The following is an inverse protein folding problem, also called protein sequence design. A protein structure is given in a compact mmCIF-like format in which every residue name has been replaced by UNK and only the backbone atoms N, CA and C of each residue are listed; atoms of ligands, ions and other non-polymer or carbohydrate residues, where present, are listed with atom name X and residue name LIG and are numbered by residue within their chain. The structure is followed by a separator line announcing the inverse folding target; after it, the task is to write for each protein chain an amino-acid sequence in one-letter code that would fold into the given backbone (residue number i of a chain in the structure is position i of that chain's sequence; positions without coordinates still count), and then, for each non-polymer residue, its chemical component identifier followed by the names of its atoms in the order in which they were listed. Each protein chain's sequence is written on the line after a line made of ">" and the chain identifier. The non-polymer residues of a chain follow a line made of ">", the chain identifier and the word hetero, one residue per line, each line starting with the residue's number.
data_IF_372528098785
#
_entry.id   IF_372528098785
#
_cell.length_a   1.000
_cell.length_b   1.000
_cell.length_c   1.000
_cell.angle_alpha   90.00
_cell.angle_beta   90.00
_cell.angle_gamma   90.00
#
_symmetry.space_group_name_H-M   'P 1'
#
loop_
_entity.id
_entity.type
_entity.pdbx_description
1 polymer ?
#
# COMPACT_ATOMS: atom_id res chain seq x y z
N UNK A 1 52.36 23.35 -18.39
CA UNK A 1 51.93 22.28 -18.55
C UNK A 1 50.76 22.93 -18.99
N UNK A 2 50.21 22.11 -20.29
CA UNK A 2 48.89 21.98 -20.85
C UNK A 2 47.72 21.71 -20.53
N UNK A 3 46.22 22.34 -20.91
CA UNK A 3 44.96 21.43 -19.86
C UNK A 3 44.63 20.29 -21.27
N UNK A 4 44.65 19.23 -21.16
CA UNK A 4 43.92 18.41 -22.53
C UNK A 4 42.52 17.83 -22.00
N UNK A 5 41.38 18.37 -22.52
CA UNK A 5 40.64 18.09 -23.28
C UNK A 5 39.19 17.35 -22.93
N UNK A 6 38.19 17.18 -22.26
CA UNK A 6 37.00 16.66 -22.24
C UNK A 6 36.92 16.17 -23.12
N UNK A 7 36.34 15.51 -23.55
CA UNK A 7 35.62 14.40 -24.84
C UNK A 7 34.04 13.73 -23.77
N UNK A 8 33.34 14.41 -24.50
CA UNK A 8 31.98 14.06 -24.06
C UNK A 8 31.80 12.87 -25.58
N UNK A 9 30.85 11.96 -25.05
CA UNK A 9 30.68 10.67 -26.09
C UNK A 9 29.40 10.73 -25.91
N UNK A 10 28.31 10.88 -27.26
CA UNK A 10 27.30 10.67 -27.68
C UNK A 10 26.53 9.48 -27.25
N UNK A 11 25.05 8.99 -26.90
CA UNK A 11 24.18 8.46 -27.53
C UNK A 11 24.16 7.12 -27.71
N UNK A 12 23.23 6.21 -27.13
CA UNK A 12 22.65 5.00 -27.73
C UNK A 12 21.11 5.56 -26.85
N UNK A 13 20.47 5.66 -27.78
CA UNK A 13 18.87 5.27 -27.72
C UNK A 13 18.88 3.82 -28.11
N UNK A 14 18.22 3.05 -26.87
CA UNK A 14 17.39 1.94 -27.25
C UNK A 14 16.09 1.74 -27.05
N UNK A 15 15.42 1.27 -27.67
CA UNK A 15 14.14 1.68 -28.30
C UNK A 15 13.02 -0.03 -27.30
N UNK A 16 12.00 0.65 -27.25
CA UNK A 16 10.71 0.04 -26.33
C UNK A 16 10.53 -1.29 -27.23
N UNK A 17 10.55 -2.07 -26.86
CA UNK A 17 9.26 -3.30 -27.16
C UNK A 17 8.49 -3.98 -26.41
N UNK A 18 7.14 -3.44 -26.99
CA UNK A 18 5.58 -4.24 -26.51
C UNK A 18 5.80 -5.75 -27.60
N UNK A 19 5.20 -6.51 -26.87
CA UNK A 19 4.64 -7.29 -27.58
C UNK A 19 3.58 -8.35 -26.41
N UNK A 20 1.90 -7.62 -26.79
CA UNK A 20 0.72 -8.16 -26.59
C UNK A 20 0.58 -9.61 -27.20
N UNK A 21 -0.88 -10.49 -26.76
CA UNK A 21 -1.15 -11.65 -27.39
C UNK A 21 -0.62 -12.87 -27.62
N UNK A 22 -1.19 -13.91 -26.52
CA UNK A 22 -2.29 -14.59 -26.89
C UNK A 22 -2.75 -15.34 -25.67
N UNK A 23 -4.74 -15.51 -25.71
CA UNK A 23 -5.39 -15.54 -25.30
C UNK A 23 -5.35 -17.03 -25.16
N UNK A 24 -5.76 -17.66 -24.30
CA UNK A 24 -6.44 -19.27 -25.04
C UNK A 24 -7.77 -19.88 -23.75
N UNK A 25 -8.82 -19.15 -23.34
CA UNK A 25 -10.25 -19.11 -23.08
C UNK A 25 -10.02 -21.14 -23.72
N UNK A 26 -10.49 -22.13 -23.03
CA UNK A 26 -11.19 -22.21 -22.03
C UNK A 26 -12.26 -23.33 -22.52
N UNK A 27 -13.65 -23.33 -21.30
CA UNK A 27 -14.40 -24.88 -21.39
C UNK A 27 -14.14 -25.93 -20.88
N UNK A 28 -14.86 -26.62 -19.90
CA UNK A 28 -15.53 -27.54 -19.15
C UNK A 28 -16.33 -28.77 -19.33
N UNK A 29 -16.09 -29.67 -19.85
CA UNK A 29 -16.79 -30.71 -19.35
C UNK A 29 -17.94 -31.82 -20.30
N UNK A 30 -19.03 -32.09 -20.54
CA UNK A 30 -18.70 -33.79 -19.80
C UNK A 30 -18.69 -35.13 -20.30
N UNK A 31 -17.95 -36.12 -19.38
CA UNK A 31 -19.08 -37.50 -19.50
C UNK A 31 -19.36 -38.60 -20.87
N UNK A 32 -18.95 -39.79 -20.73
CA UNK A 32 -20.03 -40.63 -21.06
C UNK A 32 -19.56 -41.98 -20.45
N UNK A 33 -20.74 -42.67 -19.73
CA UNK A 33 -20.67 -43.99 -19.19
C UNK A 33 -21.14 -44.93 -20.28
N UNK A 34 -20.69 -46.12 -19.95
CA UNK A 34 -21.35 -47.65 -20.11
C UNK A 34 -20.00 -48.47 -21.11
N UNK A 35 -19.96 -49.58 -20.56
CA UNK A 35 -19.48 -50.69 -21.15
C UNK A 35 -19.16 -52.02 -19.84
N UNK A 36 -19.76 -52.20 -19.42
CA UNK A 36 -19.94 -53.64 -18.33
C UNK A 36 -19.66 -55.02 -19.31
N UNK A 37 -19.30 -55.70 -19.06
CA UNK A 37 -19.21 -56.97 -19.14
C UNK A 37 -18.42 -58.31 -18.61
N UNK A 38 -19.06 -59.03 -18.00
CA UNK A 38 -18.96 -60.03 -17.12
C UNK A 38 -17.75 -61.37 -17.53
N UNK A 39 -17.91 -62.47 -17.09
CA UNK A 39 -17.74 -63.22 -15.40
C UNK A 39 -16.71 -64.26 -16.05
N UNK A 40 -15.78 -64.61 -14.87
CA UNK A 40 -15.67 -66.27 -14.55
C UNK A 40 -13.86 -65.98 -13.68
N UNK A 41 -14.27 -66.63 -12.94
CA UNK A 41 -14.81 -67.52 -11.55
C UNK A 41 -14.01 -68.88 -11.05
N UNK A 42 -13.65 -68.78 -10.19
CA UNK A 42 -13.44 -69.79 -9.10
C UNK A 42 -13.73 -69.51 -7.98
N UNK A 43 -14.02 -70.45 -6.66
CA UNK A 43 -14.32 -70.21 -5.30
C UNK A 43 -13.34 -71.38 -4.39
N UNK A 44 -12.86 -70.07 -3.44
CA UNK A 44 -12.48 -71.15 -2.32
C UNK A 44 -13.29 -70.49 -0.80
N UNK A 45 -14.55 -70.76 -0.32
CA UNK A 45 -14.86 -70.67 1.08
C UNK A 45 -13.70 -70.67 2.05
N UNK A 46 -13.44 -70.43 3.56
CA UNK A 46 -14.31 -69.67 4.59
C UNK A 46 -13.39 -69.32 5.96
N UNK A 47 -13.44 -68.31 5.86
CA UNK A 47 -14.33 -68.02 7.34
C UNK A 47 -14.06 -66.54 8.58
N UNK A 48 -14.75 -66.33 8.68
CA UNK A 48 -14.97 -64.55 9.33
C UNK A 48 -14.28 -64.29 10.60
N UNK A 49 -13.57 -63.18 10.83
CA UNK A 49 -13.33 -62.47 12.02
C UNK A 49 -12.54 -61.24 11.91
N UNK A 50 -12.08 -60.00 12.24
CA UNK A 50 -13.27 -59.40 12.95
C UNK A 50 -13.21 -58.40 12.71
N UNK A 51 -14.40 -56.98 12.09
CA UNK A 51 -14.06 -55.85 12.44
C UNK A 51 -13.21 -55.03 13.92
N UNK A 52 -12.37 -54.49 13.40
CA UNK A 52 -11.80 -53.89 15.20
C UNK A 52 -12.37 -52.10 15.43
N UNK A 53 -13.54 -52.32 15.89
CA UNK A 53 -14.05 -51.04 16.23
C UNK A 53 -12.88 -50.93 16.83
N UNK A 54 -12.33 -48.94 16.54
CA UNK A 54 -11.00 -48.41 17.00
C UNK A 54 -11.94 -47.97 18.67
N UNK A 55 -11.44 -48.84 19.10
CA UNK A 55 -11.39 -48.99 20.94
C UNK A 55 -10.95 -47.75 21.54
N UNK A 56 -12.57 -47.08 21.76
CA UNK A 56 -12.50 -45.80 22.22
C UNK A 56 -11.63 -46.15 23.51
N UNK A 57 -10.36 -44.89 23.82
CA UNK A 57 -9.64 -44.86 24.72
C UNK A 57 -9.26 -45.42 26.52
N UNK A 58 -9.75 -46.32 26.13
CA UNK A 58 -9.79 -46.65 27.49
C UNK A 58 -8.55 -48.02 27.67
N UNK A 59 -8.04 -47.65 28.57
CA UNK A 59 -6.73 -48.25 29.07
C UNK A 59 -5.39 -47.27 28.33
N UNK A 60 -4.34 -47.32 29.52
CA UNK A 60 -3.29 -46.73 28.95
C UNK A 60 -2.83 -45.77 28.18
N UNK A 61 -1.93 -44.86 27.26
CA UNK A 61 -1.43 -44.89 26.17
C UNK A 61 0.04 -45.89 25.83
N UNK A 62 -0.30 -46.98 25.02
CA UNK A 62 0.61 -48.18 24.67
C UNK A 62 1.97 -47.33 24.93
N UNK A 63 3.06 -47.45 25.23
CA UNK A 63 4.67 -47.37 24.79
C UNK A 63 5.19 -47.26 23.66
N UNK A 64 4.60 -47.90 22.27
CA UNK A 64 4.84 -48.26 21.52
C UNK A 64 3.72 -48.59 20.38
N UNK A 65 3.48 -47.47 19.43
CA UNK A 65 2.45 -47.56 18.63
C UNK A 65 2.85 -47.51 17.17
N UNK A 66 2.19 -48.03 16.22
CA UNK A 66 1.86 -48.31 14.69
C UNK A 66 2.02 -46.68 13.98
N UNK A 67 2.43 -46.76 12.57
CA UNK A 67 2.03 -45.41 11.92
C UNK A 67 0.70 -44.68 11.92
N UNK A 68 -0.22 -45.74 11.72
CA UNK A 68 -2.05 -45.58 12.05
C UNK A 68 -2.34 -45.04 13.03
N UNK A 69 -1.67 -45.68 14.25
CA UNK A 69 -2.19 -45.25 15.71
C UNK A 69 -1.61 -44.09 16.02
N UNK A 70 -0.52 -43.69 15.32
CA UNK A 70 0.06 -42.07 15.17
C UNK A 70 -0.66 -41.40 14.80
N UNK A 71 -0.94 -41.52 13.42
CA UNK A 71 -1.69 -40.49 12.30
C UNK A 71 -2.76 -40.63 13.20
N UNK A 72 -3.77 -41.16 13.76
CA UNK A 72 -4.82 -40.93 14.46
C UNK A 72 -4.32 -40.21 16.06
N UNK A 73 -3.49 -40.20 16.70
CA UNK A 73 -3.23 -39.73 17.86
C UNK A 73 -3.06 -37.91 17.67
N UNK A 74 -2.10 -37.80 16.43
CA UNK A 74 -1.49 -36.43 15.64
C UNK A 74 -2.42 -36.31 14.99
N UNK A 75 -4.06 -36.49 14.67
CA UNK A 75 -4.77 -35.79 13.49
C UNK A 75 -4.08 -35.78 12.13
N UNK A 76 -3.30 -36.97 11.94
CA UNK A 76 -2.34 -36.31 10.94
C UNK A 76 -2.96 -38.02 9.98
N UNK A 77 -2.49 -38.23 7.90
CA UNK A 77 -2.21 -39.19 7.80
C UNK A 77 -1.42 -39.92 7.93
N UNK A 78 -1.38 -41.45 7.78
CA UNK A 78 -0.49 -42.04 7.47
C UNK A 78 1.11 -41.91 6.97
N UNK A 79 0.39 -40.89 5.29
CA UNK A 79 1.86 -40.87 4.53
C UNK A 79 2.60 -39.75 5.24
N UNK A 80 1.78 -38.82 5.69
CA UNK A 80 2.11 -37.35 6.54
C UNK A 80 2.83 -38.14 7.71
N UNK A 81 2.58 -39.23 8.68
CA UNK A 81 3.58 -39.55 9.81
C UNK A 81 4.86 -40.34 9.11
N UNK A 82 5.03 -41.04 7.97
CA UNK A 82 5.87 -41.70 7.24
C UNK A 82 6.83 -40.50 6.12
N UNK A 83 6.34 -39.57 6.31
CA UNK A 83 7.27 -38.18 5.71
C UNK A 83 8.04 -37.59 6.88
N UNK A 84 7.02 -37.36 7.89
CA UNK A 84 7.66 -36.52 9.37
C UNK A 84 8.89 -37.46 9.60
N UNK A 85 8.60 -39.24 9.41
CA UNK A 85 10.18 -39.92 9.48
C UNK A 85 10.70 -40.16 8.86
N UNK A 86 10.81 -39.89 7.38
CA UNK A 86 11.86 -40.07 6.49
C UNK A 86 12.36 -38.65 6.45
N UNK A 87 12.12 -37.59 6.92
CA UNK A 87 12.78 -35.82 7.07
C UNK A 87 13.61 -36.08 8.58
N UNK A 88 13.23 -37.13 9.38
CA UNK A 88 14.16 -36.77 10.78
C UNK A 88 13.21 -36.60 11.66
N UNK A 89 11.76 -35.65 11.41
CA UNK A 89 11.45 -34.98 12.86
C UNK A 89 10.73 -36.33 13.59
N UNK A 90 10.02 -37.35 13.07
CA UNK A 90 9.85 -38.49 13.98
C UNK A 90 10.82 -39.39 14.19
N UNK A 91 10.77 -40.56 15.18
CA UNK A 91 11.95 -41.78 15.07
C UNK A 91 11.06 -42.94 15.31
N UNK A 92 11.54 -43.99 14.53
CA UNK A 92 11.18 -45.62 14.75
C UNK A 92 12.30 -46.31 15.94
N UNK A 93 11.80 -46.87 16.82
CA UNK A 93 13.24 -47.79 17.39
C UNK A 93 12.37 -49.01 17.80
N UNK A 94 13.33 -50.15 17.61
CA UNK A 94 12.83 -51.82 17.99
C UNK A 94 12.57 -51.65 19.56
N UNK A 95 11.06 -51.85 19.42
CA UNK A 95 10.70 -52.18 21.23
C UNK A 95 11.42 -53.22 21.81
N UNK A 96 11.80 -53.03 23.08
CA UNK A 96 12.51 -54.11 23.84
C UNK A 96 11.99 -55.80 23.57
N UNK A 97 11.00 -55.48 22.96
CA UNK A 97 10.29 -56.94 22.97
C UNK A 97 11.19 -58.02 20.98
N UNK A 98 12.16 -56.93 20.54
CA UNK A 98 12.40 -57.31 19.15
C UNK A 98 10.83 -57.07 17.90
N UNK A 99 11.18 -56.96 17.25
CA UNK A 99 10.54 -57.28 15.62
C UNK A 99 10.31 -55.89 14.89
N UNK A 100 9.28 -55.50 14.01
CA UNK A 100 9.44 -54.44 13.61
C UNK A 100 9.63 -53.32 14.21
N UNK A 101 10.58 -52.24 13.63
CA UNK A 101 10.13 -50.94 13.83
C UNK A 101 9.06 -50.20 14.23
N UNK A 102 8.98 -49.02 15.62
CA UNK A 102 7.68 -48.77 16.02
C UNK A 102 7.81 -47.15 16.79
N UNK A 103 6.90 -46.60 17.05
CA UNK A 103 7.41 -44.85 17.39
C UNK A 103 6.72 -45.82 18.74
N UNK A 104 7.49 -44.23 19.88
CA UNK A 104 7.57 -44.37 20.59
C UNK A 104 6.66 -43.13 20.77
N UNK A 105 5.08 -43.59 21.84
CA UNK A 105 4.41 -42.86 21.62
C UNK A 105 4.41 -41.40 22.24
N UNK A 106 4.84 -41.41 23.18
CA UNK A 106 4.85 -39.96 24.01
C UNK A 106 5.93 -39.22 23.42
N UNK A 107 7.06 -39.74 23.52
CA UNK A 107 8.52 -38.77 22.60
C UNK A 107 7.80 -38.57 21.24
N UNK A 108 7.19 -39.56 20.07
CA UNK A 108 6.54 -38.91 19.20
C UNK A 108 5.79 -37.55 19.00
N UNK A 109 4.93 -37.75 19.68
CA UNK A 109 3.92 -36.81 20.24
C UNK A 109 4.69 -35.55 20.72
N UNK A 110 5.72 -35.71 21.72
CA UNK A 110 6.09 -34.74 22.46
C UNK A 110 7.41 -33.69 21.24
N UNK A 111 7.85 -34.88 19.97
CA UNK A 111 8.54 -34.02 18.66
C UNK A 111 8.05 -33.65 18.06
N UNK A 112 6.74 -34.16 17.45
CA UNK A 112 5.68 -33.65 16.89
C UNK A 112 5.18 -32.07 16.78
N UNK A 113 4.92 -32.04 18.54
CA UNK A 113 4.28 -30.77 19.02
C UNK A 113 5.23 -29.60 19.07
N UNK A 114 6.14 -29.93 19.41
CA UNK A 114 8.05 -29.25 19.32
C UNK A 114 8.08 -28.89 17.80
N UNK A 115 8.06 -29.86 17.01
CA UNK A 115 8.50 -29.02 15.18
C UNK A 115 7.81 -28.22 14.77
N UNK A 116 6.22 -28.15 15.18
CA UNK A 116 4.91 -27.02 14.77
C UNK A 116 4.92 -26.58 15.33
N UNK A 117 5.54 -25.85 16.76
CA UNK A 117 5.28 -24.92 17.48
C UNK A 117 6.84 -24.04 17.08
N UNK A 118 8.07 -24.69 16.71
CA UNK A 118 8.82 -24.11 16.05
C UNK A 118 8.75 -23.38 14.78
N UNK A 119 7.95 -24.57 13.72
CA UNK A 119 7.61 -23.58 12.58
C UNK A 119 6.67 -23.08 12.28
N UNK A 120 5.69 -22.83 13.66
CA UNK A 120 4.64 -21.59 13.75
C UNK A 120 5.51 -20.32 13.89
N UNK A 121 6.76 -20.11 14.50
CA UNK A 121 7.30 -19.37 15.25
C UNK A 121 8.60 -18.75 14.25
N UNK A 122 8.98 -19.96 13.40
CA UNK A 122 9.52 -19.19 12.32
C UNK A 122 8.87 -18.25 11.22
N UNK A 123 7.31 -18.91 10.82
CA UNK A 123 6.66 -18.42 9.88
C UNK A 123 6.37 -16.78 10.25
N UNK A 124 5.96 -16.66 11.59
CA UNK A 124 5.16 -15.16 12.32
C UNK A 124 6.66 -14.33 12.39
N UNK A 125 7.65 -15.09 13.08
CA UNK A 125 9.07 -13.98 12.96
C UNK A 125 9.32 -13.44 11.51
N UNK A 126 9.28 -14.66 10.19
CA UNK A 126 9.53 -14.15 9.02
C UNK A 126 8.55 -13.09 8.55
N UNK A 127 7.23 -13.27 8.91
CA UNK A 127 6.22 -12.31 8.46
C UNK A 127 6.82 -10.95 9.20
N UNK A 128 6.51 -11.05 10.45
CA UNK A 128 7.06 -9.75 11.18
C UNK A 128 8.03 -8.57 10.29
N UNK A 129 9.34 -9.39 10.45
CA UNK A 129 10.26 -8.78 9.61
C UNK A 129 10.04 -8.50 8.40
N UNK A 130 9.71 -9.09 7.70
CA UNK A 130 9.19 -8.68 5.91
C UNK A 130 8.26 -7.55 6.20
N UNK A 131 7.18 -7.80 7.24
CA UNK A 131 6.12 -6.27 7.43
C UNK A 131 6.94 -5.47 7.88
N UNK A 132 7.76 -5.52 8.70
CA UNK A 132 9.15 -4.26 9.40
C UNK A 132 9.87 -3.47 8.19
N UNK A 133 10.25 -4.57 7.55
CA UNK A 133 11.52 -4.24 6.17
C UNK A 133 9.85 -3.25 5.38
N UNK A 134 9.09 -3.97 5.48
CA UNK A 134 8.08 -2.77 4.06
C UNK A 134 8.01 -1.67 4.72
N UNK A 135 7.08 -1.55 6.10
CA UNK A 135 7.39 -0.37 6.42
C UNK A 135 8.53 0.89 6.60
N UNK A 136 9.70 0.09 6.98
CA UNK A 136 10.65 0.71 6.78
C UNK A 136 11.09 1.46 5.37
N UNK A 137 10.86 0.12 4.10
CA UNK A 137 11.03 0.89 2.57
C UNK A 137 9.62 1.74 2.38
N UNK A 138 8.32 1.82 2.65
CA UNK A 138 7.88 2.67 2.27
C UNK A 138 7.89 4.09 3.28
N UNK A 139 8.55 4.35 4.25
CA UNK A 139 8.94 5.41 5.03
C UNK A 139 10.11 6.19 3.89
N UNK A 140 11.03 5.77 3.75
CA UNK A 140 12.31 5.82 3.41
C UNK A 140 11.64 6.51 1.33
N UNK A 141 11.19 5.79 1.37
CA UNK A 141 10.72 6.47 0.06
C UNK A 141 9.50 7.58 -0.24
N UNK A 142 8.34 7.68 1.05
CA UNK A 142 8.05 8.68 1.61
C UNK A 142 9.12 10.05 1.77
N UNK A 143 9.98 9.44 2.52
CA UNK A 143 10.70 10.18 3.16
C UNK A 143 11.76 11.17 1.54
N UNK A 144 12.58 10.16 0.80
CA UNK A 144 12.74 10.61 -0.89
C UNK A 144 12.11 11.89 -1.64
N UNK A 145 10.88 11.32 -1.54
CA UNK A 145 9.59 11.77 -2.37
C UNK A 145 9.34 13.26 -1.76
N UNK A 146 9.00 13.18 -0.60
CA UNK A 146 9.33 14.66 0.30
C UNK A 146 10.53 15.47 0.07
N UNK A 147 12.05 14.78 0.01
CA UNK A 147 12.80 15.67 -0.12
C UNK A 147 13.24 16.26 -1.67
N UNK A 148 12.70 15.09 -2.58
CA UNK A 148 12.33 15.58 -3.99
C UNK A 148 12.25 16.55 -4.69
N UNK A 149 10.46 16.31 -3.64
CA UNK A 149 9.24 17.92 -3.36
C UNK A 149 10.14 18.82 -3.18
N UNK A 150 10.83 19.35 -1.70
CA UNK A 150 11.18 20.15 -1.33
C UNK A 150 12.54 21.00 -2.23
N UNK A 151 13.67 20.01 -3.10
CA UNK A 151 14.02 20.37 -4.26
C UNK A 151 13.72 21.38 -5.76
N UNK A 152 12.88 20.44 -5.38
CA UNK A 152 12.02 21.44 -6.82
C UNK A 152 11.82 22.50 -6.29
N UNK A 153 10.61 22.78 -4.99
CA UNK A 153 10.21 24.03 -4.93
C UNK A 153 11.38 25.02 -4.51
N UNK A 154 12.28 24.47 -4.05
CA UNK A 154 13.65 25.44 -3.63
C UNK A 154 14.47 25.67 -4.86
N UNK A 155 14.72 25.04 -5.95
CA UNK A 155 14.69 25.40 -7.28
C UNK A 155 13.84 26.51 -8.16
N UNK A 156 12.69 25.98 -7.73
CA UNK A 156 11.19 26.95 -8.33
C UNK A 156 11.96 28.34 -7.93
N UNK A 157 11.87 28.67 -6.09
CA UNK A 157 11.85 29.69 -5.87
C UNK A 157 13.27 30.65 -6.61
N UNK A 158 14.47 29.64 -7.18
CA UNK A 158 15.69 30.00 -7.09
C UNK A 158 15.59 31.10 -8.55
N UNK A 159 14.73 30.32 -9.46
CA UNK A 159 14.38 30.57 -10.88
C UNK A 159 13.43 31.76 -11.14
N UNK A 160 13.16 32.23 -9.45
CA UNK A 160 11.93 33.67 -9.67
C UNK A 160 10.35 33.43 -9.44
N UNK A 161 9.95 31.57 -9.58
CA UNK A 161 8.85 31.64 -10.15
C UNK A 161 7.51 31.88 -9.02
N UNK A 162 8.31 32.01 -8.07
CA UNK A 162 7.53 32.00 -6.47
C UNK A 162 8.24 33.46 -6.05
N UNK A 163 7.39 34.43 -5.04
CA UNK A 163 7.37 35.14 -4.47
C UNK A 163 7.26 35.04 -2.88
N UNK A 164 7.89 35.51 -2.13
CA UNK A 164 7.57 35.65 -0.87
C UNK A 164 6.15 35.89 -0.37
N UNK A 165 5.28 35.68 0.33
CA UNK A 165 4.24 36.00 0.67
C UNK A 165 4.33 37.72 1.56
N UNK A 166 4.80 37.72 2.33
CA UNK A 166 5.26 39.31 2.84
C UNK A 166 5.56 39.86 1.68
N UNK A 167 6.43 39.94 0.61
CA UNK A 167 6.75 40.91 0.15
C UNK A 167 5.13 41.24 -1.07
N UNK A 168 4.91 39.87 -1.46
CA UNK A 168 3.67 40.24 -2.26
C UNK A 168 2.69 40.56 -1.32
N UNK A 169 2.22 40.94 -0.03
CA UNK A 169 1.49 41.70 0.56
C UNK A 169 2.53 43.23 0.44
N UNK A 170 2.84 43.25 0.48
CA UNK A 170 3.72 44.64 0.17
C UNK A 170 3.79 45.45 -0.59
N UNK A 171 3.67 44.67 -1.87
CA UNK A 171 4.12 44.99 -3.84
C UNK A 171 2.36 45.37 -3.50
N UNK A 172 1.74 43.99 -2.99
CA UNK A 172 -0.26 44.50 -3.30
C UNK A 172 -0.24 45.47 -2.31
N UNK A 173 0.05 46.26 -1.66
CA UNK A 173 -0.51 47.71 -0.32
C UNK A 173 0.20 48.26 -1.25
N UNK A 174 1.16 48.64 -2.07
CA UNK A 174 1.90 49.85 -2.60
C UNK A 174 0.99 50.21 -3.71
N UNK A 175 0.62 48.70 -4.20
CA UNK A 175 -0.34 49.47 -5.73
C UNK A 175 -1.52 49.90 -5.10
N UNK A 176 -2.05 49.08 -4.04
CA UNK A 176 -3.74 49.28 -3.77
C UNK A 176 -3.66 50.86 -3.31
N UNK A 177 -2.35 51.44 -2.83
CA UNK A 177 -2.17 52.91 -2.26
C UNK A 177 -2.38 53.93 -3.41
N UNK A 178 -1.31 53.57 -4.43
CA UNK A 178 -1.13 54.02 -5.55
C UNK A 178 -2.53 54.36 -6.62
N UNK A 179 -3.29 53.08 -6.77
CA UNK A 179 -4.26 52.89 -7.29
C UNK A 179 -5.58 53.77 -6.51
N UNK A 180 -5.70 54.05 -5.42
CA UNK A 180 -6.74 54.48 -4.70
C UNK A 180 -6.17 56.23 -4.75
N UNK A 181 -4.75 56.51 -4.68
CA UNK A 181 -4.22 58.23 -4.81
C UNK A 181 -5.52 58.10 -6.44
N UNK A 182 -4.81 57.13 -7.68
CA UNK A 182 -5.41 57.47 -9.02
C UNK A 182 -6.67 57.81 -8.88
N UNK A 183 -7.87 56.90 -8.25
CA UNK A 183 -8.97 56.49 -8.77
C UNK A 183 -9.75 57.64 -7.60
N UNK A 184 -8.69 58.37 -6.90
CA UNK A 184 -9.74 59.56 -6.26
C UNK A 184 -9.24 60.99 -7.02
N UNK A 185 -7.94 60.72 -7.68
CA UNK A 185 -8.22 61.82 -8.94
C UNK A 185 -8.89 62.17 -9.78
N UNK A 186 -9.56 60.53 -10.18
CA UNK A 186 -10.76 61.26 -11.58
C UNK A 186 -12.32 61.94 -11.08
N UNK A 187 -12.68 61.98 -10.61
CA UNK A 187 -13.81 62.52 -9.84
C UNK A 187 -13.22 64.34 -10.48
N UNK A 188 -12.04 64.68 -9.61
CA UNK A 188 -11.78 66.16 -10.14
C UNK A 188 -11.08 66.57 -11.85
N UNK A 189 -10.97 65.58 -12.12
CA UNK A 189 -9.96 65.50 -13.59
C UNK A 189 -11.54 65.22 -14.68
N UNK A 190 -12.66 64.49 -14.46
CA UNK A 190 -13.89 64.65 -15.58
C UNK A 190 -14.57 66.13 -14.98
N UNK A 191 -14.54 66.31 -13.78
CA UNK A 191 -15.48 67.73 -13.20
C UNK A 191 -14.46 68.76 -14.09
N UNK A 192 -12.93 68.91 -14.54
CA UNK A 192 -12.38 69.51 -15.15
C UNK A 192 -12.80 69.80 -16.38
N UNK A 193 -12.83 68.22 -17.12
CA UNK A 193 -13.65 68.23 -18.58
C UNK A 193 -14.93 68.67 -19.23
N UNK A 194 -15.76 67.94 -18.11
CA UNK A 194 -17.02 68.48 -18.49
C UNK A 194 -17.21 69.97 -18.42
N UNK A 195 -16.09 70.99 -17.73
CA UNK A 195 -16.69 72.29 -17.68
C UNK A 195 -16.94 73.36 -19.07
N UNK A 196 -17.88 73.71 -18.85
CA UNK A 196 -18.24 74.42 -20.63
C UNK A 196 -19.31 73.68 -20.95
N UNK A 197 -19.89 72.02 -20.69
CA UNK A 197 -20.97 71.49 -21.11
C UNK A 197 -21.94 70.99 -20.42
N UNK A 198 -21.85 71.54 -19.10
CA UNK A 198 -22.75 71.39 -18.37
C UNK A 198 -22.66 72.50 -16.92
N UNK A 199 -23.68 72.98 -16.02
CA UNK A 199 -23.76 73.52 -15.29
C UNK A 199 -22.98 73.24 -13.64
N UNK A 200 -22.19 74.66 -13.76
CA UNK A 200 -21.32 74.15 -12.08
C UNK A 200 -22.20 73.62 -11.17
N UNK A 201 -23.17 73.13 -11.09
CA UNK A 201 -24.54 72.39 -10.13
C UNK A 201 -24.32 70.81 -9.96
N UNK A 202 -24.37 70.83 -11.95
CA UNK A 202 -24.67 69.16 -11.68
C UNK A 202 -22.98 68.95 -12.45
N UNK A 203 -21.99 69.59 -12.32
CA UNK A 203 -20.64 68.81 -12.37
C UNK A 203 -20.58 68.99 -10.87
N UNK A 204 -20.71 68.96 -10.05
CA UNK A 204 -20.20 69.58 -9.04
C UNK A 204 -21.07 67.96 -8.06
N UNK A 205 -22.42 67.98 -8.07
CA UNK A 205 -22.94 66.88 -8.20
C UNK A 205 -22.69 65.41 -8.15
N UNK A 206 -22.09 65.65 -9.74
CA UNK A 206 -21.70 64.29 -10.02
C UNK A 206 -20.51 63.99 -9.72
N UNK A 207 -19.96 65.04 -9.52
CA UNK A 207 -18.29 64.62 -9.08
C UNK A 207 -18.36 64.29 -7.37
N UNK A 208 -19.20 64.69 -6.71
CA UNK A 208 -19.46 64.27 -5.58
C UNK A 208 -20.34 63.01 -5.52
N UNK A 209 -21.18 62.25 -5.82
CA UNK A 209 -21.73 60.78 -6.31
C UNK A 209 -20.67 59.99 -7.10
N UNK A 210 -19.25 60.42 -7.53
CA UNK A 210 -18.90 59.12 -8.40
C UNK A 210 -17.65 59.27 -6.90
N UNK A 211 -17.18 60.22 -6.79
CA UNK A 211 -15.89 60.25 -5.42
C UNK A 211 -16.86 59.24 -4.42
N UNK A 212 -18.21 59.69 -3.51
CA UNK A 212 -18.51 58.76 -2.76
C UNK A 212 -18.58 57.05 -2.96
N UNK A 213 -19.22 56.92 -4.41
CA UNK A 213 -19.04 55.39 -5.00
C UNK A 213 -17.69 54.97 -5.11
N UNK A 214 -16.67 55.86 -5.13
CA UNK A 214 -15.12 55.32 -5.18
C UNK A 214 -14.80 54.79 -3.90
N UNK A 215 -15.04 55.63 -2.85
CA UNK A 215 -15.07 55.29 -1.74
C UNK A 215 -15.70 54.55 -0.86
N UNK A 216 -16.97 53.93 -1.66
CA UNK A 216 -18.02 52.64 -0.46
C UNK A 216 -17.08 51.56 -1.26
N UNK A 217 -16.43 51.55 -2.71
CA UNK A 217 -16.37 50.42 -3.39
C UNK A 217 -14.82 49.91 -2.80
N UNK A 218 -13.82 50.85 -2.34
CA UNK A 218 -12.51 50.93 -1.99
C UNK A 218 -12.24 50.41 -0.38
N UNK A 219 -13.28 50.72 0.26
CA UNK A 219 -13.41 50.32 1.59
C UNK A 219 -14.38 49.33 1.68
N UNK A 220 -15.12 48.70 0.60
CA UNK A 220 -15.78 47.29 0.98
C UNK A 220 -14.79 45.87 0.33
N UNK A 221 -13.65 46.45 -0.47
CA UNK A 221 -12.81 45.61 -0.98
C UNK A 221 -11.23 45.64 -0.11
N UNK A 222 -11.29 46.23 0.80
CA UNK A 222 -10.24 46.72 1.93
C UNK A 222 -11.24 45.32 3.00
N UNK A 223 -12.21 45.83 3.47
CA UNK A 223 -13.02 44.89 4.59
C UNK A 223 -13.06 43.36 3.92
N UNK A 224 -13.45 43.66 2.75
CA UNK A 224 -13.43 41.98 2.47
C UNK A 224 -11.49 40.88 2.21
N UNK A 225 -10.78 42.09 1.99
CA UNK A 225 -9.29 41.24 1.95
C UNK A 225 -8.71 41.06 3.72
N UNK A 226 -9.89 41.40 4.68
CA UNK A 226 -9.40 41.53 6.49
C UNK A 226 -10.13 40.50 6.40
N UNK A 227 -11.03 39.59 5.88
CA UNK A 227 -12.21 38.61 6.34
C UNK A 227 -11.42 37.54 6.46
N UNK A 228 -10.36 37.42 5.16
CA UNK A 228 -10.10 35.93 4.55
C UNK A 228 -8.59 35.32 5.17
N UNK A 229 -8.35 35.96 6.64
CA UNK A 229 -6.92 35.49 7.23
C UNK A 229 -7.56 34.27 8.07
N UNK A 230 -7.27 32.92 7.34
CA UNK A 230 -7.23 31.83 7.81
C UNK A 230 -7.02 31.68 9.36
N UNK A 231 -7.79 31.05 10.18
CA UNK A 231 -7.37 30.70 11.58
C UNK A 231 -6.11 29.82 11.29
N UNK A 232 -5.24 29.78 11.94
CA UNK A 232 -3.57 29.42 12.04
C UNK A 232 -3.95 28.04 12.53
N UNK A 233 -3.98 27.28 11.10
CA UNK A 233 -3.78 25.76 11.65
C UNK A 233 -2.39 25.54 12.27
N UNK A 234 -2.92 25.16 13.87
CA UNK A 234 -1.44 24.77 14.94
C UNK A 234 -1.86 23.15 14.84
N UNK A 235 -0.25 22.90 14.83
CA UNK A 235 0.22 21.57 14.67
C UNK A 235 -0.09 20.30 15.18
#
# INVERSE_FOLDING_TARGET
>A
MRPEKIQRKRGQKNEIHHQAESETGGAIRPAAEKGVLQVAGTTKKTAPKRSTTPAVLTGTVPEWANSTAIAQLLGKTTRRVQQLTQDGILETEVPPGGGARKYRTCETIQRYIAHVEQKAQEIGEGGRLAELNLKKLEAEVALKESQGSLHRLKTAIAEGKYLPAEQATEELAEFMAAFQKFAMTIPARMAGAMSGYADAITIRNAQKAIRKELETMLTAYVDAMQAEDPPEAAP
#
